data_IF_630398900890
#
_entry.id   IF_630398900890
#
_cell.length_a   1.000
_cell.length_b   1.000
_cell.length_c   1.000
_cell.angle_alpha   90.00
_cell.angle_beta   90.00
_cell.angle_gamma   90.00
#
_symmetry.space_group_name_H-M   'P 1'
#
loop_
_entity.id
_entity.type
_entity.pdbx_description
1 polymer ?
#
# COMPACT_ATOMS: atom_id res chain seq x y z
N UNK A 1 -31.49 -22.06 -12.24
CA UNK A 1 -31.40 -21.53 -11.10
C UNK A 1 -29.83 -20.65 -10.66
N UNK A 2 -28.85 -21.55 -10.76
CA UNK A 2 -27.46 -21.36 -9.97
C UNK A 2 -26.50 -20.48 -11.11
N UNK A 3 -26.84 -20.65 -12.19
CA UNK A 3 -26.56 -19.49 -12.82
C UNK A 3 -27.32 -18.01 -12.74
N UNK A 4 -28.23 -17.54 -12.07
CA UNK A 4 -28.44 -16.25 -11.88
C UNK A 4 -27.78 -16.21 -10.52
N UNK A 5 -27.67 -17.11 -9.08
CA UNK A 5 -26.85 -16.79 -8.30
C UNK A 5 -25.72 -16.60 -8.46
N UNK A 6 -24.72 -17.03 -9.54
CA UNK A 6 -23.35 -16.85 -10.02
C UNK A 6 -23.27 -15.30 -10.53
N UNK A 7 -24.24 -15.25 -11.26
CA UNK A 7 -24.18 -13.85 -11.77
C UNK A 7 -24.46 -12.82 -11.14
N UNK A 8 -25.29 -13.20 -9.53
CA UNK A 8 -25.35 -11.77 -9.07
C UNK A 8 -24.29 -11.53 -7.62
N UNK A 9 -23.94 -12.76 -7.21
CA UNK A 9 -22.63 -12.75 -6.83
C UNK A 9 -21.40 -12.41 -7.37
N UNK A 10 -20.95 -12.86 -8.56
CA UNK A 10 -19.86 -12.17 -9.25
C UNK A 10 -20.36 -10.33 -9.38
N UNK A 11 -21.72 -9.82 -9.73
CA UNK A 11 -21.64 -8.28 -9.72
C UNK A 11 -21.92 -7.52 -8.49
N UNK A 12 -22.08 -8.32 -7.24
CA UNK A 12 -21.79 -7.90 -5.76
C UNK A 12 -20.64 -7.98 -5.58
N UNK A 13 -19.60 -8.74 -6.02
CA UNK A 13 -17.91 -9.17 -5.81
C UNK A 13 -17.17 -7.72 -6.52
N UNK A 14 -17.70 -7.69 -7.84
CA UNK A 14 -17.30 -6.27 -8.46
C UNK A 14 -17.66 -5.08 -8.06
N UNK A 15 -18.73 -5.00 -7.51
CA UNK A 15 -19.17 -3.90 -6.61
C UNK A 15 -18.63 -3.54 -5.71
N UNK A 16 -18.24 -4.90 -4.79
CA UNK A 16 -17.61 -4.34 -3.69
C UNK A 16 -16.34 -3.93 -3.98
N UNK A 17 -15.83 -4.58 -4.80
CA UNK A 17 -13.96 -4.33 -5.45
C UNK A 17 -13.91 -2.61 -5.82
N UNK A 18 -15.19 -2.22 -6.37
CA UNK A 18 -14.77 -1.07 -7.31
C UNK A 18 -15.16 0.22 -6.00
N UNK A 19 -16.24 -0.33 -5.10
CA UNK A 19 -16.07 0.28 -4.17
C UNK A 19 -15.13 0.47 -3.08
N UNK A 20 -14.00 -0.13 -2.84
CA UNK A 20 -12.93 -0.13 -2.22
C UNK A 20 -12.12 0.53 -3.31
N UNK A 21 -11.64 0.99 -4.07
CA UNK A 21 -11.04 1.35 -4.61
C UNK A 21 -11.44 2.67 -4.77
N UNK A 22 -12.61 3.11 -4.90
CA UNK A 22 -13.09 4.56 -5.06
C UNK A 22 -12.67 4.93 -3.61
N UNK A 23 -12.93 4.39 -2.31
CA UNK A 23 -12.77 4.45 -1.43
C UNK A 23 -11.51 4.68 -0.38
N UNK A 24 -10.25 4.09 -1.55
CA UNK A 24 -9.26 4.32 -1.28
C UNK A 24 -8.65 5.81 -1.73
N UNK A 25 -8.85 6.25 -2.95
CA UNK A 25 -8.88 7.53 -3.83
C UNK A 25 -9.35 8.52 -3.27
N UNK A 26 -10.62 8.25 -2.21
CA UNK A 26 -10.96 9.57 -1.25
C UNK A 26 -10.11 10.28 -0.20
N UNK A 27 -10.47 11.66 -0.47
CA UNK A 27 -9.66 12.26 0.54
C UNK A 27 -9.34 11.97 1.68
N UNK A 28 -9.86 10.84 2.57
CA UNK A 28 -9.85 10.70 3.71
C UNK A 28 -8.52 9.61 3.81
N UNK A 29 -8.40 9.01 2.87
CA UNK A 29 -7.45 7.98 2.50
C UNK A 29 -6.76 7.88 1.32
N UNK A 30 -6.35 8.94 0.80
CA UNK A 30 -5.54 9.25 -0.49
C UNK A 30 -4.37 8.99 0.01
N UNK A 31 -3.95 10.07 1.08
CA UNK A 31 -2.55 9.87 1.71
C UNK A 31 -2.43 8.53 2.66
N UNK A 32 -2.97 8.04 3.10
CA UNK A 32 -2.33 6.16 3.77
C UNK A 32 -1.79 5.48 2.47
N UNK A 33 -3.01 5.50 1.32
CA UNK A 33 -2.48 4.83 0.20
C UNK A 33 -1.55 4.97 -0.51
N UNK A 34 -1.09 6.29 -0.41
CA UNK A 34 0.22 6.72 -1.01
C UNK A 34 1.36 6.60 0.13
N UNK A 35 1.14 7.29 0.87
CA UNK A 35 2.24 6.26 1.96
C UNK A 35 2.79 4.84 2.00
N UNK A 36 1.30 4.22 1.98
CA UNK A 36 1.94 2.51 2.03
C UNK A 36 2.44 2.49 0.79
N UNK A 37 2.56 3.02 -0.43
CA UNK A 37 2.82 2.74 -1.91
C UNK A 37 4.04 2.81 -1.54
N UNK A 38 4.92 3.72 -0.88
CA UNK A 38 6.03 4.47 -0.84
C UNK A 38 7.33 3.37 0.11
N UNK A 39 6.29 2.07 1.03
CA UNK A 39 7.06 1.29 1.64
C UNK A 39 8.17 0.42 0.64
N UNK A 40 7.75 0.15 -0.04
CA UNK A 40 8.96 -0.64 -0.67
C UNK A 40 10.21 0.14 -1.48
N UNK A 41 9.94 2.03 -1.46
CA UNK A 41 10.59 2.47 -1.46
C UNK A 41 11.70 3.27 -0.12
N UNK A 42 11.61 3.13 1.01
CA UNK A 42 11.53 4.26 2.48
C UNK A 42 12.75 3.27 2.84
N UNK A 43 13.15 2.31 1.82
CA UNK A 43 14.43 1.95 2.54
C UNK A 43 15.17 2.95 3.14
N UNK A 44 16.17 3.49 4.36
CA UNK A 44 17.04 4.26 4.47
C UNK A 44 18.10 3.77 3.35
N UNK A 45 18.70 5.29 3.09
CA UNK A 45 19.95 5.35 2.25
C UNK A 45 20.44 4.75 2.80
N UNK A 46 21.40 3.63 2.22
CA UNK A 46 22.47 3.41 3.21
C UNK A 46 23.85 4.13 2.93
N UNK A 47 23.81 5.71 2.91
CA UNK A 47 25.04 6.32 3.23
C UNK A 47 24.87 6.65 4.81
N UNK A 48 23.49 6.63 5.68
CA UNK A 48 23.34 7.16 6.95
C UNK A 48 24.61 6.18 7.83
N UNK A 49 24.32 4.24 7.62
CA UNK A 49 25.05 3.53 8.63
C UNK A 49 26.29 3.52 8.27
N UNK A 50 27.17 4.13 7.44
CA UNK A 50 28.76 4.24 7.42
C UNK A 50 28.93 5.80 7.86
N UNK A 51 28.27 6.83 8.13
CA UNK A 51 28.77 8.00 8.90
C UNK A 51 29.17 7.68 10.61
N UNK A 52 27.83 6.47 10.87
CA UNK A 52 27.93 6.45 12.48
C UNK A 52 29.32 5.28 12.65
N UNK A 53 29.79 4.39 11.67
CA UNK A 53 31.08 3.49 12.13
C UNK A 53 32.23 4.04 11.55
N UNK A 54 32.82 4.58 11.02
CA UNK A 54 33.95 5.47 11.10
C UNK A 54 34.41 6.34 12.18
N UNK A 55 33.13 6.97 12.53
CA UNK A 55 33.35 7.67 13.78
C UNK A 55 34.23 7.33 14.93
N UNK A 56 34.47 5.72 15.33
CA UNK A 56 34.00 5.52 16.68
C UNK A 56 35.53 4.61 16.75
N UNK A 57 36.22 4.43 15.87
CA UNK A 57 36.70 2.88 15.66
C UNK A 57 38.83 4.06 15.67
N UNK A 58 39.17 4.35 16.35
CA UNK A 58 40.86 3.96 16.88
C UNK A 58 41.57 5.62 17.26
N UNK A 59 41.54 5.02 18.60
CA UNK A 59 43.15 5.96 19.13
C UNK A 59 44.28 6.35 18.36
#
# INVERSE_FOLDING_TARGET
>A
MVGILNGIATALALLTFLGIVAWAWSKGRAKANHDASMLPFDLPDEVEDQKQKVGGSNE
#
